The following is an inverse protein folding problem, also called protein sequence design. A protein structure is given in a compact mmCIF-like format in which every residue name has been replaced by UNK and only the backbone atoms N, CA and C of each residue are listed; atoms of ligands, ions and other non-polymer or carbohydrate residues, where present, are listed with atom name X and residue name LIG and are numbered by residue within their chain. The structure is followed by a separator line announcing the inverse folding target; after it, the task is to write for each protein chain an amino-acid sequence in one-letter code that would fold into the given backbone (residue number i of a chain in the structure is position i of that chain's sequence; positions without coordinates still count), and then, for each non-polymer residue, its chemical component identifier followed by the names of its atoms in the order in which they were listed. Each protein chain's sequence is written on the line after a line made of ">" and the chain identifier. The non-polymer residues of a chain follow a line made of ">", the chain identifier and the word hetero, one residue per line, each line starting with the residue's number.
data_IF_291832059235
#
_entry.id   IF_291832059235
#
_cell.length_a   1.000
_cell.length_b   1.000
_cell.length_c   1.000
_cell.angle_alpha   90.00
_cell.angle_beta   90.00
_cell.angle_gamma   90.00
#
_symmetry.space_group_name_H-M   'P 1'
#
loop_
_entity.id
_entity.type
_entity.pdbx_description
1 polymer ?
#
# COMPACT_ATOMS: atom_id res chain seq x y z
N UNK A 1 30.31 -41.34 23.63
CA UNK A 1 30.54 -39.57 23.63
C UNK A 1 29.44 -38.72 22.99
N UNK A 2 28.43 -39.27 23.12
CA UNK A 2 27.19 -38.19 22.72
C UNK A 2 26.57 -37.96 23.58
N UNK A 3 26.26 -38.97 24.58
CA UNK A 3 24.79 -38.05 25.69
C UNK A 3 25.37 -36.86 26.31
N UNK A 4 26.36 -36.56 26.87
CA UNK A 4 27.35 -35.42 27.42
C UNK A 4 27.21 -34.03 26.62
N UNK A 5 27.90 -34.38 25.26
CA UNK A 5 27.52 -33.31 24.72
C UNK A 5 26.44 -32.63 23.84
N UNK A 6 25.23 -34.01 24.27
CA UNK A 6 23.50 -33.55 23.92
C UNK A 6 22.96 -32.91 25.00
N UNK A 7 22.99 -33.13 26.07
CA UNK A 7 23.24 -32.45 27.40
C UNK A 7 23.93 -31.53 27.53
N UNK A 8 25.06 -30.83 26.99
CA UNK A 8 25.73 -29.64 27.31
C UNK A 8 25.21 -28.70 26.01
N UNK A 9 25.08 -29.36 25.12
CA UNK A 9 24.33 -28.48 23.55
C UNK A 9 22.58 -28.00 24.21
N UNK A 10 21.64 -28.75 24.87
CA UNK A 10 20.32 -28.86 25.63
C UNK A 10 21.06 -27.73 26.40
N UNK A 11 21.56 -27.83 27.34
CA UNK A 11 22.27 -26.92 28.57
C UNK A 11 22.18 -25.43 27.82
N UNK A 12 22.97 -25.30 26.80
CA UNK A 12 23.54 -24.18 25.95
C UNK A 12 22.14 -23.58 25.36
N UNK A 13 21.34 -24.41 24.55
CA UNK A 13 20.18 -23.70 24.10
C UNK A 13 19.10 -23.29 25.12
N UNK A 14 18.94 -24.14 26.64
CA UNK A 14 18.17 -23.71 27.47
C UNK A 14 18.70 -22.36 28.11
N UNK A 15 20.47 -22.15 28.28
CA UNK A 15 21.04 -20.90 29.06
C UNK A 15 20.60 -20.09 28.29
N UNK A 16 20.46 -20.22 26.59
CA UNK A 16 20.34 -18.87 25.66
C UNK A 16 19.10 -19.04 25.12
N UNK A 17 17.72 -19.65 25.28
CA UNK A 17 16.60 -19.68 25.86
C UNK A 17 16.02 -18.81 27.29
N UNK A 18 17.19 -18.82 27.77
CA UNK A 18 16.75 -18.48 29.17
C UNK A 18 17.56 -16.68 29.47
N UNK A 19 18.35 -16.35 28.23
CA UNK A 19 18.74 -15.10 27.54
C UNK A 19 17.56 -14.29 26.72
N UNK A 20 16.38 -14.50 27.04
CA UNK A 20 15.29 -14.23 26.76
C UNK A 20 15.29 -12.97 27.41
N UNK A 21 15.71 -11.54 26.55
CA UNK A 21 15.83 -10.56 26.59
C UNK A 21 15.07 -9.95 27.56
N UNK A 22 15.56 -9.36 28.88
CA UNK A 22 15.28 -8.65 30.07
C UNK A 22 14.66 -7.08 29.22
N UNK A 23 13.90 -6.73 28.36
CA UNK A 23 13.33 -5.83 27.11
C UNK A 23 12.14 -5.85 28.01
N UNK A 24 11.26 -4.49 27.89
CA UNK A 24 9.89 -3.79 28.10
C UNK A 24 8.92 -4.81 27.71
N UNK A 25 7.79 -4.36 28.49
CA UNK A 25 6.99 -5.55 28.14
C UNK A 25 5.93 -5.04 26.85
N UNK A 26 6.41 -4.75 25.55
CA UNK A 26 5.78 -4.53 24.71
C UNK A 26 3.92 -5.06 24.46
N UNK A 27 4.01 -5.84 25.15
CA UNK A 27 2.26 -5.75 25.35
C UNK A 27 1.40 -4.89 25.71
N UNK A 28 2.16 -4.08 26.52
CA UNK A 28 1.79 -3.30 27.57
C UNK A 28 2.30 -1.60 27.12
N UNK A 29 3.20 -1.62 26.30
CA UNK A 29 3.54 -0.53 25.72
C UNK A 29 2.37 0.27 24.15
N UNK A 30 2.34 1.32 24.46
CA UNK A 30 1.91 1.65 23.36
C UNK A 30 2.53 3.07 22.82
N UNK A 31 2.48 2.99 21.48
CA UNK A 31 3.21 3.94 20.53
C UNK A 31 2.58 5.89 21.21
N UNK A 32 3.46 6.55 21.67
CA UNK A 32 4.00 7.69 21.82
C UNK A 32 3.30 8.85 21.27
N UNK A 33 2.77 8.58 20.11
CA UNK A 33 1.86 9.46 18.95
C UNK A 33 0.51 9.39 19.07
N UNK A 34 0.25 7.90 18.30
CA UNK A 34 -1.08 7.59 18.24
C UNK A 34 -1.98 6.65 19.06
N UNK A 35 -1.37 5.58 20.02
CA UNK A 35 -1.46 5.09 21.08
C UNK A 35 -2.03 3.75 20.41
N UNK A 36 -1.80 3.39 19.53
CA UNK A 36 -1.75 2.47 19.47
C UNK A 36 -0.65 1.15 19.76
N UNK A 37 -0.48 -0.37 19.33
CA UNK A 37 0.23 -1.31 19.96
C UNK A 37 1.54 -0.94 18.95
N UNK A 38 2.62 -1.38 20.17
CA UNK A 38 3.80 -0.79 19.01
C UNK A 38 4.29 -2.29 18.69
N UNK A 39 5.72 -2.11 17.70
CA UNK A 39 5.93 -3.33 17.67
C UNK A 39 7.70 -3.41 17.84
N UNK A 40 8.01 -4.71 18.30
CA UNK A 40 9.20 -4.20 18.78
C UNK A 40 10.68 -4.10 17.40
N UNK A 41 10.07 -4.25 16.19
CA UNK A 41 11.38 -4.23 14.74
C UNK A 41 11.22 -2.59 14.70
N UNK A 42 9.97 -1.64 15.43
CA UNK A 42 9.97 0.17 15.32
C UNK A 42 10.34 0.07 16.44
N UNK A 43 11.66 0.57 16.51
CA UNK A 43 12.32 1.27 18.14
C UNK A 43 13.48 2.20 17.75
N UNK A 44 13.91 3.10 19.01
CA UNK A 44 14.62 3.74 18.50
C UNK A 44 15.70 3.44 20.15
N UNK A 45 17.09 3.31 20.28
CA UNK A 45 18.02 3.65 20.94
C UNK A 45 17.99 4.61 21.77
N UNK A 46 18.16 4.73 23.35
CA UNK A 46 18.51 5.36 24.52
C UNK A 46 19.40 5.23 25.17
N UNK A 47 20.08 6.10 25.27
CA UNK A 47 21.44 5.98 26.19
C UNK A 47 21.33 5.28 27.75
N UNK A 48 21.99 4.56 28.20
CA UNK A 48 21.58 3.49 29.02
C UNK A 48 20.84 2.73 28.76
N UNK A 49 20.63 2.04 27.83
CA UNK A 49 20.04 0.47 27.27
C UNK A 49 18.44 0.58 27.04
N UNK A 50 18.26 2.08 27.28
CA UNK A 50 16.52 2.28 27.15
C UNK A 50 16.16 2.19 25.82
N UNK A 51 14.98 1.82 25.25
CA UNK A 51 14.45 1.78 23.96
C UNK A 51 12.89 2.42 24.19
N UNK A 52 12.50 3.62 22.65
CA UNK A 52 11.65 3.83 22.47
C UNK A 52 10.70 2.89 21.27
N UNK A 53 9.58 2.69 21.29
CA UNK A 53 8.34 1.58 20.40
C UNK A 53 7.70 2.49 20.12
N UNK A 54 7.84 2.52 18.72
CA UNK A 54 6.20 3.13 17.94
C UNK A 54 5.43 2.26 17.26
N UNK A 55 4.28 2.67 16.69
CA UNK A 55 3.42 1.47 16.01
C UNK A 55 3.55 1.67 14.27
N UNK A 56 3.08 0.79 13.61
CA UNK A 56 3.49 0.98 12.22
C UNK A 56 3.15 1.93 11.20
N UNK A 57 2.77 2.75 11.65
CA UNK A 57 2.27 4.49 10.80
C UNK A 57 3.60 4.86 10.55
N UNK A 58 3.95 5.42 9.11
CA UNK A 58 5.37 5.66 8.33
C UNK A 58 5.19 6.94 9.07
N UNK A 59 6.96 7.49 9.99
CA UNK A 59 7.34 8.74 10.23
C UNK A 59 7.16 8.38 11.69
N UNK A 60 6.33 7.45 12.48
CA UNK A 60 6.31 8.11 13.73
C UNK A 60 7.32 7.90 14.89
N UNK A 61 8.32 6.59 14.13
CA UNK A 61 9.55 6.03 15.05
C UNK A 61 10.73 7.23 14.68
N UNK A 62 10.47 7.89 13.45
CA UNK A 62 11.34 9.21 12.90
C UNK A 62 10.75 10.13 13.55
N UNK A 63 9.47 10.76 14.17
CA UNK A 63 9.18 11.89 14.26
C UNK A 63 9.68 11.94 16.31
N UNK A 64 9.84 10.66 16.86
CA UNK A 64 10.69 10.17 18.33
C UNK A 64 11.98 10.35 18.02
N UNK A 65 12.86 10.61 17.11
CA UNK A 65 14.08 10.33 16.74
C UNK A 65 14.78 11.56 16.54
N UNK A 66 13.85 12.34 15.67
CA UNK A 66 14.47 13.78 15.04
C UNK A 66 13.41 14.96 15.61
N UNK A 67 12.88 14.65 16.25
CA UNK A 67 12.38 15.75 16.94
C UNK A 67 11.84 15.17 18.60
N UNK A 68 12.46 14.72 19.53
CA UNK A 68 12.13 13.95 20.66
C UNK A 68 12.37 15.43 21.78
N UNK A 69 12.40 16.82 21.43
CA UNK A 69 12.04 17.89 22.43
C UNK A 69 10.45 18.29 22.32
N UNK A 70 9.90 17.99 21.47
CA UNK A 70 8.40 18.40 21.01
C UNK A 70 8.00 17.45 21.44
N UNK A 71 7.76 16.02 21.76
CA UNK A 71 7.58 15.04 22.11
C UNK A 71 7.73 14.33 23.49
N UNK A 72 8.35 14.73 24.57
CA UNK A 72 8.92 14.75 25.13
C UNK A 72 8.17 15.67 27.03
N UNK A 73 7.40 15.32 27.72
CA UNK A 73 6.80 15.78 28.89
C UNK A 73 7.57 16.07 30.04
N UNK A 74 7.19 17.13 30.85
CA UNK A 74 7.98 17.66 32.33
C UNK A 74 8.39 16.63 32.77
N UNK A 75 9.79 16.24 33.53
CA UNK A 75 10.09 15.62 34.57
C UNK A 75 8.72 15.19 35.69
N UNK A 76 9.39 13.95 35.75
CA UNK A 76 7.99 13.66 36.66
C UNK A 76 8.84 12.40 38.08
N UNK A 77 8.25 12.44 39.17
CA UNK A 77 9.14 11.19 39.89
C UNK A 77 8.11 10.17 39.33
N UNK A 78 8.91 8.88 39.35
CA UNK A 78 8.25 7.70 39.05
C UNK A 78 9.04 6.41 39.38
N UNK A 79 8.50 5.69 39.88
CA UNK A 79 8.97 4.57 40.25
C UNK A 79 8.88 2.97 39.55
N UNK A 80 9.92 2.62 38.58
CA UNK A 80 10.24 1.78 37.73
C UNK A 80 9.50 0.11 38.27
N UNK A 81 9.79 0.32 39.33
CA UNK A 81 9.30 -1.59 39.47
C UNK A 81 7.64 -1.33 39.75
N UNK A 82 6.89 -0.49 40.04
CA UNK A 82 5.72 -0.06 39.79
C UNK A 82 4.81 -0.29 38.33
N UNK A 83 6.07 0.01 37.09
CA UNK A 83 5.65 -0.27 36.11
C UNK A 83 5.48 -1.30 35.32
N UNK A 84 4.23 -1.32 35.19
CA UNK A 84 3.74 -2.79 34.53
C UNK A 84 5.11 -2.76 32.93
N UNK A 85 5.09 -1.90 32.42
CA UNK A 85 6.32 -1.87 31.32
C UNK A 85 7.16 -2.08 31.36
N UNK A 86 8.34 -1.45 32.39
CA UNK A 86 9.25 -1.63 33.08
C UNK A 86 9.83 -2.75 33.94
N UNK A 87 9.06 -2.89 34.98
CA UNK A 87 9.18 -3.89 35.80
C UNK A 87 10.15 -4.88 35.76
N UNK A 88 10.40 -5.77 34.41
CA UNK A 88 10.86 -6.51 34.32
C UNK A 88 12.25 -6.53 33.39
N UNK A 89 12.40 -5.01 32.95
CA UNK A 89 13.52 -5.16 32.37
C UNK A 89 14.75 -4.26 33.18
N UNK A 90 15.54 -5.26 33.53
CA UNK A 90 16.66 -4.81 34.96
C UNK A 90 17.58 -4.62 34.10
N UNK A 91 18.00 -4.86 32.90
CA UNK A 91 18.93 -3.99 32.52
C UNK A 91 20.11 -2.90 31.91
N UNK A 92 17.88 -1.72 32.05
CA UNK A 92 17.66 -0.22 32.14
C UNK A 92 18.78 0.56 32.63
N UNK A 93 19.05 1.66 32.27
CA UNK A 93 20.39 2.50 33.27
C UNK A 93 20.12 3.83 32.91
N UNK A 94 20.03 4.47 33.57
CA UNK A 94 20.57 6.03 33.63
C UNK A 94 21.13 6.64 32.33
N UNK A 95 20.65 7.17 31.68
CA UNK A 95 21.52 7.42 30.33
C UNK A 95 22.12 8.64 30.71
N UNK A 96 22.60 9.40 31.45
CA UNK A 96 23.79 10.83 31.86
C UNK A 96 24.83 9.76 32.58
N UNK A 97 24.62 8.71 34.01
CA UNK A 97 25.09 8.45 34.73
C UNK A 97 25.69 7.09 34.46
N UNK A 98 24.97 6.39 33.79
CA UNK A 98 24.87 4.60 33.97
C UNK A 98 24.38 4.13 34.97
N UNK A 99 24.12 4.73 36.31
CA UNK A 99 23.57 3.86 37.33
C UNK A 99 22.37 2.77 36.65
N UNK A 100 22.08 1.84 37.54
CA UNK A 100 21.37 0.57 37.57
C UNK A 100 20.22 0.72 37.29
N UNK A 101 19.20 -0.22 37.67
CA UNK A 101 17.61 -0.08 37.41
C UNK A 101 17.14 0.25 38.86
N UNK A 102 18.04 -0.63 39.77
CA UNK A 102 16.95 -0.13 41.27
C UNK A 102 17.42 1.36 41.87
N UNK A 103 18.43 2.52 41.07
CA UNK A 103 18.52 3.36 41.66
C UNK A 103 17.94 4.46 40.50
N UNK A 104 16.87 3.98 39.65
CA UNK A 104 15.91 4.71 38.75
C UNK A 104 14.57 5.17 39.62
N UNK A 105 14.48 6.66 39.94
CA UNK A 105 13.82 6.95 40.86
C UNK A 105 12.71 8.45 39.92
N UNK A 106 13.60 8.95 38.92
CA UNK A 106 12.57 9.87 37.58
C UNK A 106 12.44 9.31 36.35
N UNK A 107 11.64 10.01 35.69
CA UNK A 107 11.34 9.52 34.55
C UNK A 107 11.00 11.04 33.53
N UNK A 108 11.14 10.64 32.50
CA UNK A 108 10.50 12.12 31.54
C UNK A 108 9.20 11.04 30.73
N UNK A 109 7.92 11.37 30.61
CA UNK A 109 7.58 10.35 29.49
C UNK A 109 7.52 11.36 28.40
N UNK A 110 6.87 10.70 27.34
CA UNK A 110 6.56 10.74 26.11
C UNK A 110 5.10 11.52 25.97
N UNK A 111 4.46 12.75 25.61
CA UNK A 111 3.95 13.58 26.21
C UNK A 111 2.10 13.23 25.45
N UNK A 112 2.87 12.39 24.02
CA UNK A 112 1.69 12.32 23.18
C UNK A 112 1.18 10.81 23.42
N UNK A 113 0.39 10.64 24.43
CA UNK A 113 -0.62 9.27 24.50
C UNK A 113 -0.02 8.50 24.58
N UNK A 114 0.92 8.28 24.72
CA UNK A 114 1.55 6.56 24.86
C UNK A 114 2.21 7.14 26.25
N UNK A 115 2.22 5.28 26.98
CA UNK A 115 2.32 5.08 27.75
C UNK A 115 4.03 4.88 28.43
N UNK A 116 5.19 5.03 27.30
CA UNK A 116 6.43 5.35 27.48
C UNK A 116 6.78 6.49 28.19
N UNK A 117 7.98 6.04 28.92
CA UNK A 117 8.84 6.91 29.39
C UNK A 117 10.64 7.02 29.63
N UNK A 118 11.33 7.47 30.03
CA UNK A 118 12.61 7.65 29.86
C UNK A 118 13.15 7.39 31.20
N UNK A 119 13.58 6.84 31.69
CA UNK A 119 14.03 6.72 33.34
C UNK A 119 15.26 7.46 33.90
N UNK A 120 15.32 7.81 34.75
CA UNK A 120 16.61 8.67 35.03
C UNK A 120 17.09 8.42 36.86
N UNK A 121 17.93 8.96 37.36
CA UNK A 121 18.46 8.24 38.75
C UNK A 121 17.80 9.19 39.41
N UNK A 122 17.53 10.82 38.85
CA UNK A 122 17.62 12.05 39.97
C UNK A 122 16.71 13.01 38.94
N UNK A 123 15.93 14.41 39.86
CA UNK A 123 15.77 15.19 38.91
C UNK A 123 16.40 15.86 38.45
N UNK A 124 17.30 15.71 38.33
CA UNK A 124 18.59 16.49 37.87
C UNK A 124 19.12 16.14 36.49
N UNK A 125 19.00 14.51 36.66
CA UNK A 125 19.63 13.70 35.32
C UNK A 125 17.97 13.77 34.37
N UNK A 126 16.69 13.78 34.83
CA UNK A 126 15.78 13.57 33.81
C UNK A 126 15.89 14.99 33.23
N UNK A 127 15.69 16.26 33.88
CA UNK A 127 16.01 17.68 33.72
C UNK A 127 16.97 17.95 32.37
N UNK A 128 18.13 17.24 32.27
CA UNK A 128 19.50 16.87 31.50
C UNK A 128 18.94 16.77 30.18
N UNK A 129 18.05 15.37 30.57
CA UNK A 129 17.39 14.50 29.62
C UNK A 129 16.55 15.52 28.75
N UNK A 130 15.18 16.39 29.69
CA UNK A 130 14.65 17.05 28.93
C UNK A 130 15.06 18.17 27.87
N UNK A 131 16.27 18.93 28.43
CA UNK A 131 16.57 20.27 28.02
C UNK A 131 17.39 19.76 26.89
N UNK A 132 18.41 18.53 27.07
CA UNK A 132 19.10 18.31 25.75
C UNK A 132 18.42 16.59 25.00
N UNK A 133 17.46 16.49 24.79
CA UNK A 133 17.34 14.85 24.54
C UNK A 133 17.97 14.24 23.16
N UNK A 134 17.79 15.52 22.18
CA UNK A 134 19.10 14.93 20.94
C UNK A 134 20.62 14.30 20.91
N UNK A 135 21.15 14.54 22.12
CA UNK A 135 22.14 14.14 22.57
C UNK A 135 21.89 12.92 23.42
N UNK A 136 20.89 12.27 24.28
CA UNK A 136 20.58 11.04 24.86
C UNK A 136 19.68 10.31 23.63
N UNK A 137 18.73 10.87 22.95
CA UNK A 137 18.33 9.93 22.07
C UNK A 137 18.88 9.67 20.54
N UNK A 138 19.87 8.41 20.75
CA UNK A 138 20.64 8.15 19.65
C UNK A 138 19.69 8.08 17.87
N UNK A 139 20.15 9.19 17.23
CA UNK A 139 19.64 9.39 15.50
C UNK A 139 20.11 8.00 15.26
N UNK A 140 19.54 6.91 14.21
CA UNK A 140 20.07 6.16 13.76
C UNK A 140 21.10 6.42 13.23
N UNK A 141 22.41 5.61 13.33
CA UNK A 141 23.91 5.80 12.54
C UNK A 141 23.56 6.08 11.08
N UNK A 142 23.68 7.04 10.48
CA UNK A 142 23.62 7.39 9.01
C UNK A 142 24.74 6.55 8.21
N UNK A 143 24.35 5.36 8.33
CA UNK A 143 25.24 4.72 7.37
C UNK A 143 25.59 5.53 5.59
N UNK A 144 26.25 4.88 5.19
CA UNK A 144 26.01 5.25 3.65
C UNK A 144 25.51 4.31 2.98
N UNK A 145 24.30 3.85 3.64
CA UNK A 145 23.28 3.00 2.75
C UNK A 145 22.05 4.16 1.88
N UNK A 146 22.21 3.31 0.83
CA UNK A 146 20.71 3.75 -0.18
C UNK A 146 19.43 4.50 0.79
N UNK A 147 18.91 3.60 1.23
CA UNK A 147 18.21 3.78 2.53
C UNK A 147 17.97 3.14 3.93
N UNK A 148 17.15 3.74 4.94
CA UNK A 148 16.75 2.95 6.03
C UNK A 148 15.61 2.04 5.94
N UNK A 149 15.87 0.88 6.19
CA UNK A 149 15.64 -0.93 5.89
C UNK A 149 15.39 -1.33 7.35
N UNK A 150 15.38 -0.18 8.78
CA UNK A 150 15.57 -0.71 9.89
C UNK A 150 16.74 -1.79 10.37
N UNK A 151 16.90 -1.97 11.44
CA UNK A 151 17.85 -2.89 12.04
C UNK A 151 17.56 -4.29 12.48
N UNK A 152 16.45 -4.61 11.36
CA UNK A 152 16.22 -6.38 11.45
C UNK A 152 16.93 -7.03 10.04
N UNK A 153 17.10 -8.50 10.81
CA UNK A 153 17.62 -9.47 9.85
C UNK A 153 16.84 -9.01 8.13
N UNK A 154 15.76 -8.78 8.01
CA UNK A 154 14.99 -8.51 6.86
C UNK A 154 14.67 -7.44 6.55
N UNK A 155 14.74 -6.43 5.71
CA UNK A 155 14.65 -5.51 5.19
C UNK A 155 13.08 -5.12 5.49
N UNK A 156 13.26 -3.77 6.17
CA UNK A 156 11.79 -3.29 6.00
C UNK A 156 11.48 -1.95 5.06
N UNK A 157 10.40 -1.58 5.00
CA UNK A 157 9.97 -0.51 3.96
C UNK A 157 9.03 0.00 4.03
N UNK A 158 8.41 1.29 4.06
CA UNK A 158 7.09 1.98 4.00
C UNK A 158 6.39 1.76 3.02
N UNK A 159 5.20 1.58 2.83
CA UNK A 159 4.23 1.40 1.51
C UNK A 159 3.74 3.01 1.36
N UNK A 160 3.64 3.89 2.58
CA UNK A 160 2.98 5.20 1.69
C UNK A 160 3.69 6.35 3.03
N UNK A 161 4.71 7.07 1.93
CA UNK A 161 4.94 8.61 2.45
C UNK A 161 4.23 9.75 2.85
N UNK A 162 4.90 10.39 3.27
CA UNK A 162 4.12 11.51 4.09
C UNK A 162 4.23 12.88 2.53
N UNK A 163 3.32 12.34 1.35
CA UNK A 163 3.59 13.44 0.77
C UNK A 163 4.79 13.00 -0.60
N UNK A 164 4.78 13.76 -1.33
CA UNK A 164 5.79 13.49 -2.78
C UNK A 164 7.49 13.80 -1.67
N UNK A 165 7.98 12.71 -1.86
CA UNK A 165 9.46 12.34 -1.46
C UNK A 165 9.99 11.26 -2.07
N UNK A 166 11.76 11.34 -2.18
CA UNK A 166 12.48 10.75 -2.59
C UNK A 166 13.03 9.55 -1.93
N UNK A 167 12.68 8.44 -1.87
CA UNK A 167 13.63 7.44 -1.33
C UNK A 167 14.82 7.14 -1.37
N UNK A 168 15.42 8.16 -1.47
CA UNK A 168 16.80 7.75 -1.72
C UNK A 168 17.77 8.66 -0.80
N UNK A 169 18.73 8.14 -0.34
CA UNK A 169 19.69 8.77 0.67
C UNK A 169 19.42 7.97 2.27
N UNK A 170 20.41 8.10 2.85
CA UNK A 170 20.70 7.40 4.18
C UNK A 170 19.70 8.03 5.45
N UNK A 171 19.05 9.09 5.31
CA UNK A 171 18.10 9.36 5.88
C UNK A 171 16.86 9.01 5.61
N UNK A 172 16.18 8.33 4.19
CA UNK A 172 15.07 8.43 4.01
C UNK A 172 14.35 6.93 4.17
N UNK A 173 13.26 6.28 4.17
CA UNK A 173 13.09 5.10 4.63
C UNK A 173 13.27 4.40 3.12
N UNK A 174 13.08 3.03 3.17
CA UNK A 174 13.08 2.13 1.79
C UNK A 174 11.61 2.07 1.38
N UNK A 175 11.72 2.31 0.00
CA UNK A 175 10.09 2.16 -0.15
C UNK A 175 10.10 0.83 -0.52
N UNK A 176 8.90 -0.13 -0.09
CA UNK A 176 8.09 -1.52 -0.45
C UNK A 176 7.41 -1.58 -1.54
N UNK A 177 7.86 -2.03 -2.53
CA UNK A 177 6.27 -2.08 -4.01
C UNK A 177 5.67 -2.96 -3.97
N UNK A 178 4.66 -2.84 -3.67
CA UNK A 178 3.12 -4.24 -3.56
C UNK A 178 3.27 -5.21 -2.56
N UNK A 179 4.00 -5.63 -2.50
CA UNK A 179 4.35 -6.42 -1.24
C UNK A 179 5.90 -6.51 -0.88
N UNK A 180 5.30 -7.55 0.47
CA UNK A 180 6.65 -7.43 1.47
C UNK A 180 7.86 -7.86 1.11
N UNK A 181 7.99 -8.85 0.09
CA UNK A 181 9.33 -9.59 -0.04
C UNK A 181 10.01 -7.87 -1.35
N UNK A 182 9.64 -7.28 -1.72
CA UNK A 182 9.95 -6.32 -2.66
C UNK A 182 10.53 -5.15 -1.87
N UNK A 183 11.21 -5.21 -1.37
CA UNK A 183 11.71 -4.01 -0.32
C UNK A 183 12.66 -3.00 -1.62
N UNK A 184 12.89 -2.04 -2.06
CA UNK A 184 14.17 -1.52 -2.41
C UNK A 184 14.75 -0.78 -2.03
N UNK A 185 15.89 -1.67 -1.49
CA UNK A 185 17.14 -1.29 -0.37
C UNK A 185 18.19 -0.98 -0.88
N UNK A 186 18.25 -1.03 -2.85
CA UNK A 186 19.68 -0.86 -3.16
C UNK A 186 19.05 0.05 -4.31
N UNK A 187 20.25 0.58 -5.32
CA UNK A 187 19.96 1.36 -6.35
C UNK A 187 19.62 0.43 -7.29
N UNK A 188 20.33 -0.45 -7.50
CA UNK A 188 19.99 -1.67 -8.81
C UNK A 188 18.74 -2.48 -8.33
N UNK A 189 17.97 -2.58 -7.19
CA UNK A 189 16.54 -3.12 -6.89
C UNK A 189 16.28 -1.97 -7.41
N UNK A 190 15.65 -0.97 -6.99
CA UNK A 190 15.42 0.65 -7.72
C UNK A 190 15.44 0.37 -8.96
N UNK A 191 16.59 0.46 -9.52
CA UNK A 191 16.44 0.40 -11.09
C UNK A 191 15.31 -0.47 -11.75
N UNK A 192 15.39 -1.65 -10.92
CA UNK A 192 14.04 -2.94 -11.62
C UNK A 192 13.27 -2.79 -11.39
N UNK A 193 13.03 -1.84 -9.98
CA UNK A 193 11.65 -1.65 -9.44
C UNK A 193 10.79 -0.29 -10.55
N UNK A 194 11.57 0.55 -11.03
CA UNK A 194 11.26 1.76 -11.48
C UNK A 194 11.06 1.18 -13.05
N UNK A 195 11.83 0.14 -13.69
CA UNK A 195 11.53 -0.26 -15.24
C UNK A 195 10.01 -1.17 -15.02
N UNK A 196 10.12 -1.70 -14.20
CA UNK A 196 8.97 -2.60 -13.63
C UNK A 196 7.80 -1.64 -13.61
N UNK A 197 7.66 -0.89 -13.01
CA UNK A 197 6.40 0.13 -13.07
C UNK A 197 6.27 0.33 -14.38
N UNK A 198 7.54 1.29 -14.91
CA UNK A 198 7.30 1.63 -16.51
C UNK A 198 6.74 0.64 -16.99
N UNK A 199 6.77 -1.02 -17.50
CA UNK A 199 6.19 -1.83 -18.26
C UNK A 199 4.76 -2.05 -17.92
N UNK A 200 4.29 -2.11 -15.93
CA UNK A 200 3.30 -2.06 -15.64
C UNK A 200 2.14 -1.09 -16.09
N UNK A 201 2.76 -0.11 -16.03
CA UNK A 201 1.48 1.15 -16.30
C UNK A 201 1.41 1.06 -17.99
N UNK A 202 2.58 0.87 -18.93
CA UNK A 202 2.63 0.62 -20.41
C UNK A 202 2.00 -0.77 -20.48
N UNK A 203 1.64 -1.84 -19.80
CA UNK A 203 0.48 -2.56 -20.20
C UNK A 203 -0.77 -2.32 -19.90
N UNK A 204 -1.21 -1.31 -19.40
CA UNK A 204 -2.24 -1.02 -19.14
C UNK A 204 -3.33 -0.49 -20.45
N UNK A 205 -2.76 0.03 -21.40
CA UNK A 205 -3.02 0.84 -22.70
C UNK A 205 -2.66 -0.68 -23.56
N UNK A 206 -1.87 -1.40 -23.11
CA UNK A 206 -1.73 -2.67 -24.14
C UNK A 206 -2.82 -3.48 -24.01
N UNK A 207 -3.21 -4.16 -22.56
CA UNK A 207 -4.66 -4.63 -22.52
C UNK A 207 -5.75 -3.75 -23.09
N UNK A 208 -5.81 -2.54 -23.03
CA UNK A 208 -7.10 -1.81 -23.08
C UNK A 208 -7.27 -2.19 -24.91
N UNK A 209 -6.20 -2.04 -25.68
CA UNK A 209 -6.37 -1.99 -27.12
C UNK A 209 -6.86 -3.78 -27.43
N UNK A 210 -5.74 -4.42 -26.79
CA UNK A 210 -5.87 -5.93 -26.85
C UNK A 210 -7.33 -6.22 -26.48
N UNK A 211 -8.00 -5.75 -26.06
CA UNK A 211 -9.29 -6.10 -25.06
C UNK A 211 -10.12 -5.17 -26.56
N UNK A 212 -10.28 -3.64 -26.76
CA UNK A 212 -10.88 -3.42 -27.99
C UNK A 212 -10.80 -4.43 -29.09
N UNK A 213 -9.31 -4.87 -29.66
CA UNK A 213 -9.33 -6.13 -31.01
C UNK A 213 -9.98 -7.03 -30.73
N UNK A 214 -10.36 -7.85 -29.38
CA UNK A 214 -10.79 -9.00 -29.53
C UNK A 214 -12.20 -8.74 -29.47
N UNK A 215 -12.76 -7.76 -28.98
CA UNK A 215 -14.27 -7.84 -29.00
C UNK A 215 -14.73 -7.50 -30.01
N UNK A 216 -13.60 -6.48 -30.93
CA UNK A 216 -14.58 -6.60 -32.25
C UNK A 216 -13.87 -7.32 -33.52
N UNK A 217 -13.14 -8.38 -32.77
CA UNK A 217 -12.70 -10.01 -33.70
C UNK A 217 -14.03 -10.96 -33.43
N UNK A 218 -14.60 -10.96 -31.51
CA UNK A 218 -15.51 -11.98 -31.16
C UNK A 218 -16.87 -11.44 -31.64
N UNK A 219 -17.35 -9.85 -32.21
CA UNK A 219 -18.16 -9.27 -32.29
C UNK A 219 -19.03 -9.54 -34.09
N UNK A 220 -17.40 -9.84 -34.90
CA UNK A 220 -17.22 -10.32 -36.25
C UNK A 220 -17.05 -11.53 -36.97
N UNK A 221 -16.94 -12.22 -35.80
CA UNK A 221 -16.83 -13.72 -36.08
C UNK A 221 -17.93 -14.22 -35.16
N UNK A 222 -18.71 -14.06 -34.49
CA UNK A 222 -18.89 -14.72 -33.43
C UNK A 222 -21.02 -14.00 -33.25
N UNK A 223 -20.52 -12.54 -34.02
CA UNK A 223 -21.78 -11.68 -33.82
C UNK A 223 -22.88 -12.38 -34.66
N UNK A 224 -23.95 -13.54 -33.72
CA UNK A 224 -25.54 -13.96 -34.76
C UNK A 224 -26.24 -12.28 -34.56
N UNK A 225 -26.79 -12.36 -36.03
CA UNK A 225 -27.99 -11.72 -35.96
C UNK A 225 -29.09 -11.78 -35.69
N UNK A 226 -29.50 -11.59 -34.57
CA UNK A 226 -31.29 -11.66 -34.19
C UNK A 226 -32.07 -10.72 -35.34
N UNK A 227 -32.62 -11.31 -36.22
CA UNK A 227 -33.39 -10.59 -36.78
C UNK A 227 -34.69 -10.35 -35.78
N UNK A 228 -35.53 -9.12 -35.62
CA UNK A 228 -36.77 -8.78 -35.48
C UNK A 228 -37.90 -9.67 -35.11
N UNK A 229 -37.61 -10.53 -35.95
CA UNK A 229 -38.50 -11.83 -36.77
C UNK A 229 -38.77 -12.74 -35.79
N UNK A 230 -37.79 -13.07 -35.03
CA UNK A 230 -38.15 -14.08 -33.85
C UNK A 230 -38.95 -13.51 -32.79
N UNK A 231 -38.63 -12.19 -32.64
CA UNK A 231 -39.57 -11.51 -31.32
C UNK A 231 -41.09 -11.46 -31.87
N UNK A 232 -41.28 -11.22 -33.26
CA UNK A 232 -43.01 -10.87 -33.41
C UNK A 232 -43.66 -12.74 -33.36
N UNK A 233 -42.85 -13.46 -33.35
CA UNK A 233 -43.73 -14.86 -33.46
C UNK A 233 -44.35 -15.49 -32.05
N UNK A 234 -44.19 -14.94 -30.78
CA UNK A 234 -43.71 -15.19 -29.72
C UNK A 234 -45.17 -14.36 -29.27
N UNK A 235 -45.88 -12.75 -29.66
CA UNK A 235 -46.73 -12.54 -29.20
C UNK A 235 -48.22 -12.31 -30.10
N UNK A 236 -48.66 -12.88 -30.40
CA UNK A 236 -50.24 -12.96 -30.55
C UNK A 236 -51.20 -14.27 -30.36
N UNK A 237 -52.16 -14.66 -29.43
CA UNK A 237 -53.07 -15.57 -29.62
C UNK A 237 -54.12 -15.03 -30.48
N UNK A 238 -54.39 -15.96 -31.14
CA UNK A 238 -55.50 -16.02 -32.35
C UNK A 238 -56.80 -15.54 -31.27
N UNK A 239 -57.59 -14.27 -31.90
CA UNK A 239 -58.65 -14.64 -31.76
C UNK A 239 -59.33 -14.03 -32.79
N UNK A 240 -60.35 -14.99 -34.12
CA UNK A 240 -61.10 -14.96 -34.89
C UNK A 240 -62.13 -13.83 -34.73
N UNK A 241 -62.64 -13.22 -35.47
CA UNK A 241 -63.96 -12.48 -35.43
C UNK A 241 -63.56 -11.99 -36.74
N UNK A 242 -65.44 -11.89 -38.15
CA UNK A 242 -65.21 -11.60 -39.41
C UNK A 242 -66.14 -10.28 -38.99
N UNK A 243 -65.82 -9.69 -40.34
CA UNK A 243 -66.84 -9.69 -41.11
C UNK A 243 -66.82 -8.00 -42.52
N UNK A 244 -67.29 -8.40 -43.41
CA UNK A 244 -67.36 -7.46 -44.55
C UNK A 244 -66.54 -6.64 -45.41
N UNK A 245 -66.37 -7.02 -46.68
CA UNK A 245 -65.29 -6.49 -47.12
C UNK A 245 -65.71 -5.11 -48.13
N UNK A 246 -64.94 -4.00 -48.73
CA UNK A 246 -65.14 -3.50 -49.59
C UNK A 246 -63.90 -3.18 -50.40
N UNK A 247 -64.06 -3.47 -51.95
CA UNK A 247 -62.57 -2.84 -52.49
C UNK A 247 -63.17 -1.15 -53.11
N UNK A 248 -62.09 -0.56 -53.07
CA UNK A 248 -61.99 0.86 -53.63
C UNK A 248 -60.83 1.23 -54.07
N UNK A 249 -60.43 0.79 -55.25
CA UNK A 249 -59.36 1.40 -56.17
C UNK A 249 -58.66 2.84 -55.33
N UNK A 250 -57.83 3.14 -54.73
CA UNK A 250 -56.95 4.62 -54.89
C UNK A 250 -55.79 5.21 -55.23
N UNK A 251 -56.06 6.25 -56.02
CA UNK A 251 -55.41 6.83 -56.79
C UNK A 251 -53.82 7.34 -56.21
N UNK A 252 -52.50 6.68 -56.88
CA UNK A 252 -51.36 7.22 -55.72
C UNK A 252 -51.36 8.98 -55.36
N UNK A 253 -51.95 9.29 -54.01
CA UNK A 253 -51.65 10.63 -54.15
C UNK A 253 -50.17 10.46 -53.38
N UNK A 254 -49.09 11.63 -53.97
CA UNK A 254 -47.81 11.55 -54.24
C UNK A 254 -47.91 12.22 -52.45
N UNK A 255 -47.19 11.40 -51.77
CA UNK A 255 -47.27 11.86 -49.95
C UNK A 255 -46.46 10.51 -49.56
N UNK A 256 -45.15 11.01 -49.07
CA UNK A 256 -44.18 10.43 -48.17
C UNK A 256 -43.87 8.90 -48.73
N UNK A 257 -43.01 8.77 -48.88
CA UNK A 257 -41.82 7.66 -48.86
C UNK A 257 -42.27 6.50 -47.15
N UNK A 258 -43.01 5.54 -47.74
CA UNK A 258 -42.92 5.01 -45.83
C UNK A 258 -41.38 4.68 -46.11
N UNK A 259 -40.96 5.48 -44.52
CA UNK A 259 -39.31 5.62 -44.05
C UNK A 259 -39.50 3.72 -43.57
N UNK A 260 -38.15 3.39 -44.28
CA UNK A 260 -37.71 2.05 -44.57
C UNK A 260 -37.84 1.27 -42.75
N UNK A 261 -38.55 0.49 -42.50
CA UNK A 261 -38.92 -0.02 -41.02
C UNK A 261 -37.16 0.13 -40.45
N UNK A 262 -36.41 0.56 -39.92
CA UNK A 262 -35.28 0.52 -39.19
C UNK A 262 -35.24 -1.01 -38.70
N UNK A 263 -35.34 -1.94 -39.33
CA UNK A 263 -34.61 -3.53 -38.29
C UNK A 263 -33.73 -2.86 -37.77
N UNK A 264 -33.72 -2.80 -36.11
CA UNK A 264 -32.69 -3.11 -35.25
C UNK A 264 -32.01 -4.27 -35.25
N UNK A 265 -30.99 -4.53 -35.97
CA UNK A 265 -30.23 -6.14 -36.12
C UNK A 265 -29.64 -5.90 -34.61
N UNK A 266 -30.06 -6.52 -33.71
CA UNK A 266 -29.55 -6.87 -32.73
C UNK A 266 -28.51 -7.94 -32.49
N UNK A 267 -27.17 -8.02 -32.69
CA UNK A 267 -26.03 -8.17 -32.73
C UNK A 267 -25.67 -9.12 -31.66
N UNK A 268 -26.26 -10.52 -31.04
CA UNK A 268 -26.26 -11.21 -29.92
C UNK A 268 -24.59 -12.16 -29.91
N UNK A 269 -24.13 -11.68 -28.85
CA UNK A 269 -22.52 -12.14 -28.42
C UNK A 269 -23.32 -13.52 -27.69
N UNK A 270 -22.65 -14.61 -28.25
CA UNK A 270 -22.80 -16.10 -27.15
C UNK A 270 -22.24 -15.82 -25.93
N UNK A 271 -22.61 -16.67 -24.87
CA UNK A 271 -21.90 -16.18 -23.20
C UNK A 271 -20.96 -16.43 -23.17
N UNK A 272 -20.35 -17.52 -24.05
CA UNK A 272 -18.36 -17.78 -23.18
C UNK A 272 -18.08 -16.81 -23.79
N UNK A 273 -18.19 -16.17 -25.49
CA UNK A 273 -17.65 -14.61 -25.76
C UNK A 273 -17.79 -13.64 -24.43
N UNK A 274 -18.89 -13.38 -23.74
CA UNK A 274 -18.85 -12.52 -22.86
C UNK A 274 -18.18 -13.02 -22.03
N UNK A 275 -17.81 -13.92 -21.49
CA UNK A 275 -17.01 -14.70 -20.25
C UNK A 275 -15.61 -14.30 -20.72
N UNK A 276 -15.01 -14.41 -21.86
CA UNK A 276 -14.02 -14.18 -22.26
C UNK A 276 -13.65 -12.31 -22.05
N UNK A 277 -14.68 -11.67 -22.76
CA UNK A 277 -14.69 -10.35 -22.58
C UNK A 277 -14.96 -9.72 -21.10
N UNK A 278 -15.56 -10.38 -20.31
CA UNK A 278 -15.60 -10.01 -18.67
C UNK A 278 -14.19 -10.62 -18.44
N UNK A 279 -13.34 -11.49 -18.54
CA UNK A 279 -12.45 -12.07 -17.58
C UNK A 279 -11.20 -10.67 -18.17
N UNK A 280 -11.11 -10.72 -19.63
CA UNK A 280 -10.06 -9.68 -20.08
C UNK A 280 -9.92 -8.17 -19.24
N UNK A 281 -11.69 -7.91 -19.12
CA UNK A 281 -12.01 -6.57 -18.38
C UNK A 281 -11.39 -6.50 -16.97
N UNK A 282 -11.68 -7.77 -16.18
CA UNK A 282 -11.25 -8.17 -14.80
C UNK A 282 -9.87 -7.94 -14.52
N UNK A 283 -9.02 -8.17 -15.31
CA UNK A 283 -7.47 -8.61 -15.61
C UNK A 283 -6.93 -6.85 -15.82
N UNK A 284 -7.83 -6.24 -16.51
CA UNK A 284 -7.46 -4.57 -17.20
C UNK A 284 -7.45 -4.17 -15.87
N UNK A 285 -8.73 -4.21 -14.65
CA UNK A 285 -9.10 -3.15 -13.47
C UNK A 285 -7.70 -3.62 -12.26
N UNK A 286 -7.52 -5.21 -12.61
CA UNK A 286 -6.32 -5.33 -11.77
C UNK A 286 -5.59 -4.69 -11.72
N UNK A 287 -4.75 -4.80 -13.43
CA UNK A 287 -3.37 -3.91 -13.66
C UNK A 287 -3.62 -2.40 -13.44
N UNK A 288 -4.60 -1.67 -13.13
CA UNK A 288 -5.32 -0.27 -12.83
C UNK A 288 -4.98 -0.19 -11.11
N UNK A 289 -5.50 -1.22 -10.92
CA UNK A 289 -5.50 -1.15 -9.12
C UNK A 289 -3.85 -1.24 -8.91
N UNK A 290 -3.87 -2.00 -9.55
CA UNK A 290 -2.21 -1.74 -9.00
C UNK A 290 -1.13 -1.05 -9.42
N UNK A 291 -1.44 -0.31 -10.65
CA UNK A 291 -0.73 1.00 -10.41
C UNK A 291 -1.32 1.98 -9.84
N UNK A 292 -2.45 1.98 -9.33
CA UNK A 292 -3.13 3.40 -7.92
C UNK A 292 -2.43 2.88 -7.04
N UNK A 293 -2.15 1.41 -6.83
CA UNK A 293 -1.28 1.33 -5.56
C UNK A 293 0.09 1.99 -5.42
N UNK A 294 1.02 1.85 -6.75
CA UNK A 294 1.97 2.45 -6.50
C UNK A 294 2.05 4.44 -6.45
N UNK A 295 1.05 4.54 -7.43
CA UNK A 295 0.90 6.07 -7.01
C UNK A 295 0.30 6.51 -5.55
N UNK A 296 0.08 5.40 -5.20
CA UNK A 296 -0.14 6.15 -3.78
C UNK A 296 0.75 5.37 -2.42
N UNK A 297 2.53 5.58 -3.07
CA UNK A 297 3.01 4.94 -2.11
C UNK A 297 4.11 6.73 -1.93
N UNK A 298 3.89 7.44 -3.20
CA UNK A 298 4.20 9.22 -2.56
C UNK A 298 5.33 8.78 -3.13
N UNK A 299 5.97 8.17 -3.85
CA UNK A 299 7.19 8.45 -3.90
C UNK A 299 7.61 9.10 -5.99
N UNK A 300 8.34 10.63 -5.76
CA UNK A 300 8.46 11.21 -6.64
C UNK A 300 8.64 10.46 -8.17
N UNK A 301 9.67 9.52 -8.18
CA UNK A 301 10.09 8.66 -9.34
C UNK A 301 9.89 7.65 -9.65
N UNK A 302 8.65 6.64 -9.09
CA UNK A 302 7.90 5.70 -9.20
C UNK A 302 6.57 6.62 -9.47
N UNK A 303 6.06 7.37 -9.52
CA UNK A 303 5.09 8.71 -9.96
C UNK A 303 5.42 9.01 -11.21
N UNK A 304 6.74 9.38 -11.78
CA UNK A 304 7.13 9.89 -13.09
C UNK A 304 7.46 8.45 -13.93
N UNK A 305 7.93 7.43 -13.46
CA UNK A 305 7.77 5.88 -13.79
C UNK A 305 6.61 5.61 -14.43
N UNK A 306 5.70 5.97 -13.77
CA UNK A 306 3.87 5.67 -14.33
C UNK A 306 3.71 6.79 -15.20
N UNK A 307 4.05 7.70 -15.41
CA UNK A 307 3.46 8.48 -16.26
C UNK A 307 4.19 8.22 -17.82
N UNK A 308 5.42 8.05 -17.44
CA UNK A 308 6.27 7.86 -18.35
C UNK A 308 6.48 6.38 -19.44
N UNK A 309 5.43 5.09 -18.37
CA UNK A 309 4.93 4.06 -18.46
C UNK A 309 3.50 4.10 -19.38
N UNK A 310 2.83 4.88 -18.81
CA UNK A 310 1.03 5.30 -19.62
C UNK A 310 1.19 6.32 -20.79
N UNK A 311 2.52 7.05 -20.32
CA UNK A 311 2.76 7.40 -22.39
C UNK A 311 3.32 6.79 -23.06
N UNK A 312 4.25 6.02 -22.79
CA UNK A 312 5.01 5.15 -23.91
C UNK A 312 3.84 3.97 -24.43
N UNK A 313 3.04 3.32 -23.45
CA UNK A 313 1.94 2.66 -24.00
C UNK A 313 0.93 3.57 -24.92
N UNK A 314 0.81 4.55 -24.64
CA UNK A 314 0.12 5.32 -26.03
C UNK A 314 0.66 5.19 -27.12
N UNK A 315 2.21 5.68 -26.96
CA UNK A 315 3.06 6.17 -28.33
C UNK A 315 3.08 4.33 -28.97
N UNK A 316 3.11 3.45 -28.33
CA UNK A 316 3.15 2.15 -28.58
C UNK A 316 2.16 1.51 -29.33
N UNK A 317 1.02 1.55 -28.65
CA UNK A 317 -0.13 0.69 -28.63
C UNK A 317 -1.06 1.13 -29.69
N UNK A 318 -1.41 2.89 -29.22
CA UNK A 318 -2.81 3.62 -30.04
C UNK A 318 -2.30 3.69 -31.29
N UNK A 319 -3.08 3.71 -32.10
CA UNK A 319 -2.77 3.85 -33.80
C UNK A 319 -3.16 5.63 -33.52
N UNK A 320 -1.83 6.21 -33.14
CA UNK A 320 -2.00 7.91 -33.60
C UNK A 320 -2.18 8.58 -34.66
N UNK A 321 -2.86 7.60 -36.29
CA UNK A 321 -2.62 7.88 -37.62
C UNK A 321 -4.40 8.00 -37.61
N UNK A 322 -5.08 7.25 -36.51
CA UNK A 322 -6.75 7.24 -36.78
C UNK A 322 -7.28 8.59 -36.61
N UNK A 323 -8.11 9.08 -37.65
CA UNK A 323 -9.24 10.23 -37.93
C UNK A 323 -9.30 10.57 -36.52
N UNK A 324 -9.96 9.20 -35.65
CA UNK A 324 -10.86 9.68 -34.27
C UNK A 324 -10.22 8.96 -33.55
N UNK A 325 -9.42 9.76 -32.04
CA UNK A 325 -8.57 9.40 -31.16
C UNK A 325 -9.79 8.88 -30.35
N UNK A 326 -9.68 7.70 -30.06
CA UNK A 326 -11.28 6.60 -29.08
C UNK A 326 -10.13 6.84 -28.26
N UNK A 327 -10.44 7.84 -27.11
CA UNK A 327 -10.18 7.42 -25.33
C UNK A 327 -9.92 9.09 -24.85
N UNK A 328 -10.76 9.40 -23.54
CA UNK A 328 -10.67 10.62 -23.12
C UNK A 328 -9.94 10.82 -22.16
N UNK A 329 -9.01 11.53 -22.26
CA UNK A 329 -7.90 11.83 -21.11
C UNK A 329 -8.64 12.66 -19.94
N UNK A 330 -9.73 11.98 -19.92
CA UNK A 330 -10.51 12.38 -18.67
C UNK A 330 -10.15 11.52 -17.37
N UNK A 331 -9.36 11.34 -16.27
CA UNK A 331 -8.96 10.39 -15.68
C UNK A 331 -9.46 10.69 -14.04
N UNK A 332 -10.80 11.51 -14.50
CA UNK A 332 -12.21 11.58 -13.57
C UNK A 332 -13.62 11.16 -13.92
N UNK A 333 -13.39 11.42 -14.84
CA UNK A 333 -14.90 11.18 -15.90
C UNK A 333 -15.04 10.40 -17.09
N UNK A 334 -15.41 9.07 -17.05
CA UNK A 334 -16.29 8.06 -17.55
C UNK A 334 -17.01 7.12 -16.68
N UNK A 335 -17.89 7.89 -17.08
CA UNK A 335 -19.88 7.50 -16.45
C UNK A 335 -20.30 7.11 -17.86
#
# INVERSE_FOLDING_TARGET
>A
MGARALQLTALLLLAVLLLADASQNLRKTTCPLCNMDVKANINASILGDQFVYACEMAGHIDSLQNDPAANLGSPEEADITTDEIYQDATDIKCPVCGKGYDQLTHAVPWISKGAQKIYTCSEEHAQLVFDNPTKYVAAQTSSDDFCYAGAAESPTGSVMFNGFQLAIGGDATCLLLLFQPWVLSSGVKYAFGFLGVVLLAMSLEGFGELRGLVEKRLHRDHGGVASQADYMSLATPQVSSASSGHSSSFVPKTGRVPAAPKLSLVRRLPAWCKLVLAAMYMVHLCLGYWVMLVIMTYETLMFVAVILGVGLGFAIFKDTDADELKGSVDPCCST
#
